data_IF_624465039602
#
_entry.id   IF_624465039602
#
_cell.length_a   1.000
_cell.length_b   1.000
_cell.length_c   1.000
_cell.angle_alpha   90.00
_cell.angle_beta   90.00
_cell.angle_gamma   90.00
#
_symmetry.space_group_name_H-M   'P 1'
#
loop_
_entity.id
_entity.type
_entity.pdbx_description
1 polymer ?
#
# COMPACT_ATOMS: atom_id res chain seq x y z
N UNK A 1 -15.11 -3.61 0.96
CA UNK A 1 -14.66 -4.54 0.29
C UNK A 1 -13.45 -5.40 0.37
N UNK A 2 -12.88 -6.39 0.46
CA UNK A 2 -11.70 -7.02 0.44
C UNK A 2 -10.67 -6.65 -0.61
N UNK A 3 -9.49 -6.48 -0.69
CA UNK A 3 -8.36 -6.44 -1.22
C UNK A 3 -7.58 -7.44 -1.49
N UNK A 4 -7.05 -8.21 -2.65
CA UNK A 4 -5.89 -8.79 -2.25
C UNK A 4 -4.94 -8.07 -2.29
N UNK A 5 -3.79 -8.63 -1.42
CA UNK A 5 -2.02 -8.15 -1.31
C UNK A 5 -1.70 -7.70 -2.70
N UNK A 6 -1.92 -8.83 -3.66
CA UNK A 6 -0.88 -9.01 -5.16
C UNK A 6 -1.51 -8.05 -5.75
N UNK A 7 -3.52 -7.44 -5.53
CA UNK A 7 -3.60 -6.19 -6.22
C UNK A 7 -2.55 -5.22 -6.11
N UNK A 8 -2.69 -4.87 -4.80
CA UNK A 8 -2.04 -3.69 -3.89
C UNK A 8 -0.42 -3.60 -4.57
N UNK A 9 -0.01 -4.55 -4.43
CA UNK A 9 1.69 -4.79 -4.98
C UNK A 9 1.36 -4.78 -6.57
N UNK A 10 0.58 -4.66 -7.39
CA UNK A 10 0.44 -4.79 -8.54
C UNK A 10 0.36 -3.50 -8.67
N UNK A 11 -0.10 -2.56 -8.07
CA UNK A 11 -1.04 -1.00 -8.26
C UNK A 11 0.51 -0.31 -7.81
N UNK A 12 1.42 -0.58 -6.73
CA UNK A 12 2.37 0.39 -6.94
C UNK A 12 3.28 -0.33 -7.67
N UNK A 13 3.67 -1.35 -8.46
CA UNK A 13 4.77 -2.30 -8.90
C UNK A 13 4.91 -1.03 -10.22
N UNK A 14 3.60 -0.73 -10.62
CA UNK A 14 3.84 0.13 -12.36
C UNK A 14 4.56 1.48 -11.52
N UNK A 15 4.42 1.86 -10.32
CA UNK A 15 5.18 3.16 -10.24
C UNK A 15 6.25 3.16 -9.91
N UNK A 16 6.35 2.33 -8.73
CA UNK A 16 7.64 2.24 -7.90
C UNK A 16 8.45 0.60 -8.15
N UNK A 17 8.12 -0.22 -8.96
CA UNK A 17 8.59 -1.34 -9.44
C UNK A 17 8.25 -2.23 -8.07
N UNK A 18 8.35 -3.98 -8.31
CA UNK A 18 8.14 -4.62 -7.70
C UNK A 18 8.59 -5.26 -6.74
N UNK A 19 9.79 -5.18 -6.62
CA UNK A 19 10.67 -5.27 -5.40
C UNK A 19 10.25 -4.02 -4.24
N UNK A 20 9.97 -3.30 -4.60
CA UNK A 20 9.85 -1.88 -3.94
C UNK A 20 8.13 -2.06 -3.48
N UNK A 21 7.62 -2.23 -4.21
CA UNK A 21 6.11 -2.30 -4.13
C UNK A 21 6.05 -3.10 -3.12
N UNK A 22 6.51 -4.56 -2.96
CA UNK A 22 6.25 -5.51 -2.03
C UNK A 22 7.13 -5.57 -0.91
N UNK A 23 8.41 -4.73 -0.85
CA UNK A 23 8.98 -3.99 0.58
C UNK A 23 7.82 -2.54 1.64
N UNK A 24 7.62 -1.91 0.55
CA UNK A 24 6.74 -0.99 1.02
C UNK A 24 5.24 -1.60 1.65
N UNK A 25 4.37 -2.36 0.97
CA UNK A 25 3.13 -3.16 1.65
C UNK A 25 3.50 -3.77 2.48
N UNK A 26 4.71 -4.84 2.68
CA UNK A 26 5.44 -5.54 4.18
C UNK A 26 5.46 -4.57 5.15
N UNK A 27 6.32 -3.33 5.16
CA UNK A 27 6.43 -2.56 5.87
C UNK A 27 5.43 -2.02 6.00
N UNK A 28 4.42 -1.23 5.84
CA UNK A 28 3.34 -0.80 5.96
C UNK A 28 1.90 -1.45 7.01
N UNK A 29 1.72 -2.84 6.29
CA UNK A 29 1.29 -4.14 7.11
C UNK A 29 1.61 -4.43 8.25
N UNK A 30 3.03 -3.87 8.51
CA UNK A 30 3.47 -4.48 9.78
C UNK A 30 3.52 -2.98 10.50
N UNK A 31 3.52 -1.91 10.07
CA UNK A 31 3.73 -0.90 11.07
C UNK A 31 1.89 -0.76 11.41
N UNK A 32 0.71 -0.70 10.80
CA UNK A 32 -0.62 -0.75 11.09
C UNK A 32 -0.94 -2.01 11.77
N UNK A 33 -0.25 -2.74 12.12
CA UNK A 33 -0.37 -3.63 12.93
C UNK A 33 -1.16 -5.31 12.03
N UNK A 34 -1.71 -5.01 11.08
CA UNK A 34 -2.49 -6.13 10.25
C UNK A 34 -1.26 -7.68 9.98
N UNK A 35 0.12 -7.25 9.56
CA UNK A 35 0.62 -7.83 9.66
C UNK A 35 0.58 -8.13 7.72
N UNK A 36 1.87 -9.56 7.60
CA UNK A 36 1.79 -10.06 5.72
C UNK A 36 0.72 -10.71 5.47
N UNK A 37 -0.77 -10.43 5.55
CA UNK A 37 -1.80 -11.59 5.01
C UNK A 37 -1.97 -10.91 3.82
N UNK A 38 -2.70 -12.08 3.30
CA UNK A 38 -3.20 -12.26 1.34
C UNK A 38 -4.06 -11.55 1.20
N UNK A 39 -5.06 -10.95 2.09
CA UNK A 39 -6.24 -9.73 1.80
C UNK A 39 -6.17 -9.18 2.87
N UNK A 40 -6.87 -7.62 3.03
CA UNK A 40 -7.05 -6.74 3.81
C UNK A 40 -8.41 -6.61 3.33
N UNK A 41 -8.97 -5.94 4.40
CA UNK A 41 -10.50 -5.04 4.12
C UNK A 41 -10.18 -3.32 4.08
N UNK A 42 -11.28 -3.27 3.25
CA UNK A 42 -10.88 -1.76 3.31
C UNK A 42 -10.68 -0.74 3.79
N UNK A 43 -11.03 -1.07 4.77
CA UNK A 43 -10.68 -0.32 6.02
C UNK A 43 -9.02 -0.02 6.53
N UNK A 44 -8.61 -1.44 6.10
CA UNK A 44 -7.12 -1.90 6.84
C UNK A 44 -6.08 -1.25 5.04
N UNK A 45 -6.77 -1.37 4.32
CA UNK A 45 -5.96 -1.67 2.99
C UNK A 45 -5.54 0.65 3.20
N UNK A 46 -7.33 1.02 3.08
CA UNK A 46 -7.17 2.83 3.47
C UNK A 46 -6.03 2.99 4.80
N UNK A 47 -5.78 2.36 5.96
CA UNK A 47 -4.49 2.29 6.88
C UNK A 47 -3.49 2.09 6.13
N UNK A 48 -3.31 1.23 5.20
CA UNK A 48 -2.06 0.50 4.71
C UNK A 48 -1.39 1.94 3.87
N UNK A 49 -2.51 2.29 2.72
CA UNK A 49 -1.86 3.59 1.80
C UNK A 49 -1.87 4.37 2.82
N UNK A 50 -2.51 5.10 3.64
CA UNK A 50 -2.62 6.22 4.54
C UNK A 50 -1.10 6.58 5.36
N UNK A 51 -0.42 5.34 5.82
CA UNK A 51 0.75 4.82 6.28
C UNK A 51 1.58 5.47 5.47
N UNK A 52 2.05 4.35 4.02
CA UNK A 52 2.82 4.87 2.88
C UNK A 52 2.45 6.29 2.23
N UNK A 53 1.62 6.99 2.49
CA UNK A 53 1.64 8.25 1.74
C UNK A 53 2.14 9.09 2.94
N UNK A 54 2.20 9.06 4.54
CA UNK A 54 2.34 9.89 5.20
C UNK A 54 3.81 9.78 5.74
N UNK A 55 4.26 8.11 5.38
CA UNK A 55 5.71 7.72 6.06
C UNK A 55 7.15 8.60 5.25
N UNK A 56 7.11 9.48 6.06
CA UNK A 56 8.23 10.41 6.24
C UNK A 56 9.74 9.60 5.72
N UNK A 57 9.67 8.39 5.87
CA UNK A 57 10.99 7.51 5.13
C UNK A 57 10.91 7.16 3.50
N UNK A 58 9.36 6.97 3.51
CA UNK A 58 9.24 6.79 2.13
C UNK A 58 9.68 7.42 0.96
N UNK A 59 10.16 7.57 -0.34
CA UNK A 59 10.30 8.66 -1.23
C UNK A 59 9.24 9.15 -2.22
N UNK A 60 9.30 10.25 -2.42
CA UNK A 60 7.81 11.70 -2.56
C UNK A 60 7.45 10.43 -3.98
N UNK A 61 7.81 9.71 -4.21
CA UNK A 61 7.39 8.83 -5.53
C UNK A 61 6.62 7.55 -5.21
N UNK A 62 6.62 7.19 -3.84
CA UNK A 62 5.69 6.24 -3.07
C UNK A 62 4.62 6.84 -2.11
N UNK A 63 5.27 7.60 -2.03
CA UNK A 63 3.67 8.38 -1.57
C UNK A 63 2.69 8.77 -2.61
N UNK A 64 2.90 9.60 -3.64
CA UNK A 64 2.36 9.40 -4.47
C UNK A 64 1.58 8.24 -4.90
N UNK A 65 2.08 7.39 -4.99
CA UNK A 65 1.45 6.60 -5.33
C UNK A 65 0.39 6.06 -4.70
N UNK A 66 0.76 6.44 -3.30
CA UNK A 66 -0.34 5.54 -2.16
C UNK A 66 -1.29 6.77 -2.52
N UNK A 67 -0.97 7.80 -2.58
CA UNK A 67 -2.54 8.49 -2.75
C UNK A 67 -2.87 8.09 -4.30
N UNK A 68 -2.58 7.70 -5.30
CA UNK A 68 -2.88 7.37 -6.43
C UNK A 68 -3.82 6.27 -6.28
N UNK A 69 -3.18 5.40 -5.37
CA UNK A 69 -3.65 3.92 -5.79
C UNK A 69 -4.81 3.83 -4.44
N UNK A 70 -5.10 5.10 -3.62
CA UNK A 70 -5.79 4.79 -2.46
C UNK A 70 -7.00 5.64 -3.12
N UNK A 71 -7.38 6.78 -3.77
CA UNK A 71 -8.04 7.00 -5.19
C UNK A 71 -8.45 6.08 -6.04
N UNK A 72 -8.37 4.97 -6.35
CA UNK A 72 -8.36 4.16 -7.27
C UNK A 72 -8.85 3.13 -6.58
N UNK A 73 -8.09 2.70 -5.62
CA UNK A 73 -9.14 1.35 -4.80
C UNK A 73 -10.36 1.83 -4.10
N UNK A 74 -10.31 2.95 -3.53
CA UNK A 74 -11.65 3.28 -2.35
C UNK A 74 -12.69 3.95 -2.75
N UNK A 75 -12.77 4.56 -3.86
CA UNK A 75 -13.86 5.42 -5.02
C UNK A 75 -14.88 5.11 -5.77
#
# INVERSE_FOLDING_TARGET
MTYERSELILAFADSIGQAKAEDAVDRAAHAVGVGSRESFSEDEAGELLDYLAEDDEADTLTSVSANTVKTQLLH
#
